data_IF_863267283183
#
_entry.id   IF_863267283183
#
_cell.length_a   1.000
_cell.length_b   1.000
_cell.length_c   1.000
_cell.angle_alpha   90.00
_cell.angle_beta   90.00
_cell.angle_gamma   90.00
#
_symmetry.space_group_name_H-M   'P 1'
#
loop_
_entity.id
_entity.type
_entity.pdbx_description
1 polymer ?
#
# COMPACT_ATOMS: atom_id res chain seq x y z
N UNK A 1 8.61 14.31 6.85
CA UNK A 1 8.93 12.58 6.48
C UNK A 1 8.91 12.73 4.87
N UNK A 2 9.96 12.20 4.31
CA UNK A 2 10.39 12.08 2.87
C UNK A 2 9.30 11.28 2.35
N UNK A 3 8.66 11.45 1.04
CA UNK A 3 7.60 11.07 0.05
C UNK A 3 7.43 9.15 0.08
N UNK A 4 9.02 9.22 -0.15
CA UNK A 4 8.90 7.48 -0.52
C UNK A 4 9.14 6.63 0.81
N UNK A 5 9.53 6.94 1.73
CA UNK A 5 9.52 6.62 3.24
C UNK A 5 7.96 6.34 3.63
N UNK A 6 7.17 7.21 3.28
CA UNK A 6 5.43 7.47 3.53
C UNK A 6 4.73 6.53 2.58
N UNK A 7 5.24 6.28 1.33
CA UNK A 7 4.67 5.74 0.20
C UNK A 7 5.14 3.88 0.76
N UNK A 8 6.64 3.60 0.90
CA UNK A 8 6.90 2.54 1.10
C UNK A 8 6.33 1.98 2.56
N UNK A 9 5.78 3.00 3.63
CA UNK A 9 5.36 2.35 4.87
C UNK A 9 3.58 1.93 4.85
N UNK A 10 3.03 2.92 3.99
CA UNK A 10 1.87 2.43 3.43
C UNK A 10 1.87 1.21 2.86
N UNK A 11 2.63 0.98 1.51
CA UNK A 11 2.38 -0.47 1.27
C UNK A 11 3.27 -1.23 2.39
N UNK A 12 4.07 -1.03 2.53
CA UNK A 12 3.84 -2.18 4.00
C UNK A 12 2.80 -2.78 4.51
N UNK A 13 2.45 -1.79 5.46
CA UNK A 13 1.19 -2.30 5.84
C UNK A 13 -0.28 -2.82 5.55
N UNK A 14 -0.40 -1.79 3.97
CA UNK A 14 -1.56 -2.52 3.03
C UNK A 14 -1.17 -4.24 3.10
N UNK A 15 -0.21 -4.23 2.18
CA UNK A 15 0.54 -5.25 1.97
C UNK A 15 0.52 -6.49 2.88
N UNK A 16 0.89 -6.24 4.07
CA UNK A 16 0.54 -6.93 5.72
C UNK A 16 -1.15 -7.80 5.77
N UNK A 17 -1.64 -6.40 5.74
CA UNK A 17 -3.06 -6.84 5.96
C UNK A 17 -3.85 -7.51 4.68
N UNK A 18 -3.32 -7.61 3.78
CA UNK A 18 -3.94 -8.14 2.32
C UNK A 18 -3.67 -9.33 2.85
N UNK A 19 -2.29 -10.02 3.32
CA UNK A 19 -1.90 -10.78 3.45
C UNK A 19 -2.72 -11.98 4.25
N UNK A 20 -3.17 -11.09 4.91
CA UNK A 20 -3.80 -11.88 6.69
C UNK A 20 -5.13 -12.20 5.96
N UNK A 21 -5.69 -10.99 5.29
CA UNK A 21 -7.36 -11.25 4.52
C UNK A 21 -7.31 -12.09 3.77
N UNK A 22 -6.34 -12.05 2.57
CA UNK A 22 -6.35 -14.05 2.28
C UNK A 22 -6.12 -15.22 2.88
N UNK A 23 -5.30 -15.27 3.69
CA UNK A 23 -5.10 -16.38 4.25
C UNK A 23 -6.53 -16.49 4.89
N UNK A 24 -7.35 -15.86 5.67
CA UNK A 24 -8.61 -16.05 6.07
C UNK A 24 -9.28 -15.93 5.57
N UNK A 25 -9.33 -16.01 3.84
CA UNK A 25 -10.15 -15.81 3.22
C UNK A 25 -9.98 -17.25 2.52
N UNK A 26 -8.92 -18.13 2.63
CA UNK A 26 -8.87 -19.34 1.87
C UNK A 26 -8.01 -19.12 0.62
N UNK A 27 -7.29 -17.69 0.19
CA UNK A 27 -6.55 -17.97 -0.77
C UNK A 27 -5.27 -18.43 -0.38
N UNK A 28 -4.38 -19.12 -1.36
CA UNK A 28 -3.47 -19.60 -1.23
C UNK A 28 -2.33 -17.87 -1.62
N UNK A 29 -1.06 -18.89 -0.88
CA UNK A 29 -0.30 -17.50 -0.17
C UNK A 29 0.15 -16.97 -1.96
N UNK A 30 0.48 -18.17 -2.66
CA UNK A 30 0.85 -17.65 -4.02
C UNK A 30 -0.01 -16.65 -4.61
N UNK A 31 -1.20 -17.24 -4.64
CA UNK A 31 -1.79 -16.41 -5.15
C UNK A 31 -2.40 -14.97 -5.01
N UNK A 32 -2.15 -15.04 -3.40
CA UNK A 32 -2.00 -13.50 -2.77
C UNK A 32 -0.87 -12.89 -3.27
N UNK A 33 -0.04 -13.18 -3.63
CA UNK A 33 1.60 -12.53 -3.64
C UNK A 33 0.86 -12.08 -5.59
N UNK A 34 1.05 -12.77 -6.10
CA UNK A 34 0.56 -12.97 -7.56
C UNK A 34 0.02 -11.43 -7.54
N UNK A 35 -1.66 -11.36 -6.75
CA UNK A 35 -2.20 -10.42 -6.76
C UNK A 35 -1.90 -8.91 -6.21
N UNK A 36 -1.04 -8.90 -4.93
CA UNK A 36 -0.61 -7.74 -4.62
C UNK A 36 0.78 -7.46 -5.62
N UNK A 37 1.54 -8.38 -5.73
CA UNK A 37 2.18 -7.65 -6.77
C UNK A 37 1.84 -7.06 -8.32
N UNK A 38 0.63 -7.49 -8.69
CA UNK A 38 -0.06 -6.84 -9.97
C UNK A 38 -0.49 -5.38 -9.57
N UNK A 39 -0.86 -5.43 -8.18
CA UNK A 39 -1.83 -3.62 -7.39
C UNK A 39 -0.59 -3.00 -7.50
N UNK A 40 0.87 -3.22 -7.25
CA UNK A 40 1.93 -2.50 -6.76
C UNK A 40 1.92 -1.08 -7.84
N UNK A 41 2.19 -0.92 -8.82
CA UNK A 41 2.29 -0.20 -9.84
C UNK A 41 1.22 1.49 -9.44
N UNK A 42 0.29 0.90 -9.30
CA UNK A 42 -1.56 1.51 -8.82
C UNK A 42 -1.02 2.11 -7.64
N UNK A 43 -1.02 1.54 -6.72
CA UNK A 43 -1.21 1.18 -5.77
C UNK A 43 0.31 2.48 -5.24
N UNK A 44 1.17 2.73 -5.97
CA UNK A 44 2.22 3.71 -5.46
C UNK A 44 2.02 4.76 -6.15
N UNK A 45 1.25 4.89 -7.26
CA UNK A 45 0.66 5.82 -7.85
C UNK A 45 -0.38 6.87 -6.87
N UNK A 46 -1.26 5.79 -6.38
CA UNK A 46 -2.65 6.34 -5.72
C UNK A 46 -1.80 6.77 -4.02
N UNK A 47 -0.60 6.47 -3.59
CA UNK A 47 -0.12 6.64 -2.19
C UNK A 47 0.68 7.87 -2.60
N UNK A 48 0.93 8.16 -4.04
CA UNK A 48 2.01 9.12 -3.89
C UNK A 48 1.30 10.41 -4.22
N UNK A 49 -0.61 10.46 -4.97
CA UNK A 49 -1.68 11.47 -4.64
C UNK A 49 -1.63 11.76 -3.27
N UNK A 50 -2.65 10.54 -2.37
CA UNK A 50 -2.49 10.90 -0.92
C UNK A 50 -1.80 11.47 -0.46
N UNK A 51 -0.36 11.25 -0.22
CA UNK A 51 0.56 12.34 0.16
C UNK A 51 0.89 13.32 -0.41
N UNK A 52 0.90 13.84 -1.88
CA UNK A 52 0.57 15.23 -2.16
C UNK A 52 -0.66 15.99 -1.49
N UNK A 53 -2.08 15.37 -0.96
CA UNK A 53 -2.95 15.78 -0.66
C UNK A 53 -2.94 16.04 0.45
N UNK A 54 -2.38 14.89 1.42
CA UNK A 54 -2.05 15.46 2.94
C UNK A 54 -1.42 16.63 3.16
N UNK A 55 -0.37 16.75 2.33
CA UNK A 55 0.81 17.73 2.99
C UNK A 55 0.51 19.30 2.22
N UNK A 56 -1.01 19.13 1.30
CA UNK A 56 -1.50 20.27 0.62
C UNK A 56 -2.40 20.77 1.79
N UNK A 57 -2.79 19.63 2.61
CA UNK A 57 -4.16 19.85 3.61
C UNK A 57 -3.28 20.42 4.83
N UNK A 58 -1.51 20.65 4.86
CA UNK A 58 -0.95 20.54 6.00
C UNK A 58 -1.51 19.44 7.06
N UNK A 59 -1.83 18.52 6.83
CA UNK A 59 -1.76 17.14 7.87
C UNK A 59 -0.21 16.86 8.37
N UNK A 60 0.03 16.47 6.85
CA UNK A 60 1.59 16.29 7.32
C UNK A 60 2.59 17.67 7.09
N UNK A 61 3.97 17.55 7.18
CA UNK A 61 4.85 18.53 7.06
C UNK A 61 5.65 18.69 5.40
#
# INVERSE_FOLDING_TARGET
MNKEEVIKLMLESMNADNRELCEKAGISSEDAEKQISQSQPTLIFMFGNIYEKLKSNNIIA
#
